data_IF_361981681434
#
_entry.id   IF_361981681434
#
_cell.length_a   1.000
_cell.length_b   1.000
_cell.length_c   1.000
_cell.angle_alpha   90.00
_cell.angle_beta   90.00
_cell.angle_gamma   90.00
#
_symmetry.space_group_name_H-M   'P 1'
#
loop_
_entity.id
_entity.type
_entity.pdbx_description
1 polymer ?
#
# COMPACT_ATOMS: atom_id res chain seq x y z
N UNK A 1 -21.07 -18.37 1.95
CA UNK A 1 -19.17 -18.24 1.27
C UNK A 1 -18.52 -18.66 2.32
N UNK A 2 -17.71 -19.43 1.85
CA UNK A 2 -16.42 -19.75 2.91
C UNK A 2 -15.08 -19.16 3.15
N UNK A 3 -14.57 -18.53 3.79
CA UNK A 3 -13.49 -17.38 3.93
C UNK A 3 -12.75 -18.10 3.10
N UNK A 4 -12.36 -19.50 2.41
CA UNK A 4 -11.48 -19.50 1.03
C UNK A 4 -11.75 -19.17 -0.49
N UNK A 5 -13.10 -18.82 -0.50
CA UNK A 5 -13.61 -18.45 -1.22
C UNK A 5 -13.39 -16.90 -1.62
N UNK A 6 -13.78 -16.11 -0.30
CA UNK A 6 -13.57 -15.16 -0.52
C UNK A 6 -12.08 -14.47 -0.71
N UNK A 7 -11.14 -14.94 0.22
CA UNK A 7 -9.68 -14.85 -0.41
C UNK A 7 -8.99 -14.82 -1.88
N UNK A 8 -9.58 -16.67 -2.24
CA UNK A 8 -9.67 -16.31 -3.67
C UNK A 8 -10.30 -15.55 -4.75
N UNK A 9 -11.43 -14.78 -4.48
CA UNK A 9 -12.14 -13.82 -5.23
C UNK A 9 -11.15 -12.34 -5.13
N UNK A 10 -10.51 -12.40 -3.84
CA UNK A 10 -9.98 -10.84 -3.41
C UNK A 10 -8.61 -11.02 -4.20
N UNK A 11 -7.82 -12.39 -4.61
CA UNK A 11 -6.26 -12.23 -5.06
C UNK A 11 -6.83 -12.30 -6.51
N UNK A 12 -7.98 -13.11 -7.12
CA UNK A 12 -8.31 -13.00 -8.82
C UNK A 12 -8.72 -11.43 -9.20
N UNK A 13 -9.19 -10.55 -8.39
CA UNK A 13 -9.41 -8.88 -8.15
C UNK A 13 -8.50 -8.43 -8.42
N UNK A 14 -7.43 -8.79 -7.70
CA UNK A 14 -6.19 -8.19 -7.32
C UNK A 14 -5.16 -8.22 -8.80
N UNK A 15 -4.89 -9.44 -9.08
CA UNK A 15 -4.65 -9.76 -10.41
C UNK A 15 -5.10 -9.04 -11.64
N UNK A 16 -6.17 -8.90 -11.85
CA UNK A 16 -6.90 -8.67 -12.66
C UNK A 16 -6.61 -6.85 -13.02
N UNK A 17 -7.05 -6.04 -11.67
CA UNK A 17 -6.68 -5.03 -11.51
C UNK A 17 -4.98 -4.53 -11.83
N UNK A 18 -4.19 -5.53 -11.43
CA UNK A 18 -2.72 -5.61 -11.90
C UNK A 18 -2.64 -5.25 -13.54
N UNK A 19 -3.13 -6.57 -14.36
CA UNK A 19 -3.42 -6.71 -15.46
C UNK A 19 -3.84 -5.78 -16.19
N UNK A 20 -4.93 -5.04 -16.11
CA UNK A 20 -5.71 -3.93 -16.85
C UNK A 20 -5.29 -2.96 -16.41
N UNK A 21 -4.42 -2.35 -15.52
CA UNK A 21 -3.84 -1.01 -14.99
C UNK A 21 -2.33 -0.95 -16.14
N UNK A 22 -3.02 0.46 -17.01
CA UNK A 22 -1.58 1.30 -17.45
C UNK A 22 -0.67 1.01 -17.35
N UNK A 23 0.84 0.63 -17.95
CA UNK A 23 1.73 1.00 -17.65
C UNK A 23 2.20 2.52 -16.85
N UNK A 24 2.06 3.43 -17.42
CA UNK A 24 2.19 4.97 -16.76
C UNK A 24 1.16 4.53 -14.92
N UNK A 25 0.31 4.17 -15.14
CA UNK A 25 -0.30 4.28 -13.53
C UNK A 25 0.37 3.22 -12.54
N UNK A 26 0.72 2.25 -13.09
CA UNK A 26 1.51 0.90 -12.10
C UNK A 26 3.40 1.75 -11.91
N UNK A 27 3.71 2.70 -13.16
CA UNK A 27 4.79 3.84 -12.58
C UNK A 27 4.50 4.69 -11.52
N UNK A 28 3.55 5.42 -12.06
CA UNK A 28 3.20 6.46 -10.74
C UNK A 28 2.77 5.70 -9.40
N UNK A 29 2.21 4.75 -9.46
CA UNK A 29 1.70 4.29 -8.31
C UNK A 29 2.77 3.42 -7.50
N UNK A 30 3.94 2.87 -8.16
CA UNK A 30 5.16 2.63 -7.51
C UNK A 30 6.16 4.13 -7.13
N UNK A 31 6.21 4.44 -7.76
CA UNK A 31 6.42 6.11 -7.65
C UNK A 31 6.16 6.64 -6.55
N UNK A 32 4.52 6.88 -6.17
CA UNK A 32 3.97 7.52 -4.82
C UNK A 32 4.65 6.63 -3.70
N UNK A 33 4.50 5.09 -4.00
CA UNK A 33 4.80 4.12 -2.69
C UNK A 33 6.23 4.12 -2.31
N UNK A 34 7.29 4.71 -3.28
CA UNK A 34 8.75 4.66 -2.38
C UNK A 34 9.30 6.40 -2.37
N UNK A 35 8.14 6.82 -2.34
CA UNK A 35 7.90 8.70 -1.90
C UNK A 35 7.63 8.31 -0.51
N UNK A 36 6.34 7.83 -0.16
CA UNK A 36 5.80 7.62 1.31
C UNK A 36 6.94 7.01 1.82
N UNK A 37 7.32 5.96 1.48
CA UNK A 37 8.31 5.03 2.37
C UNK A 37 9.93 5.98 2.62
N UNK A 38 10.52 7.01 1.19
CA UNK A 38 11.42 7.74 1.87
C UNK A 38 11.12 8.98 2.73
N UNK A 39 10.01 9.21 2.50
CA UNK A 39 9.56 10.53 3.71
C UNK A 39 8.47 9.91 4.65
N UNK A 40 8.61 8.82 5.20
CA UNK A 40 8.11 8.41 6.67
C UNK A 40 9.17 7.29 6.94
N UNK A 41 9.30 7.94 8.27
CA UNK A 41 10.41 7.59 9.47
C UNK A 41 9.97 6.35 9.25
N UNK A 42 10.94 4.94 9.93
CA UNK A 42 10.74 3.39 10.30
C UNK A 42 9.72 3.24 11.50
N UNK A 43 9.97 4.69 12.60
CA UNK A 43 9.16 4.23 13.45
C UNK A 43 7.47 4.80 13.41
N UNK A 44 7.13 5.15 12.20
CA UNK A 44 6.21 6.00 11.84
C UNK A 44 5.15 4.60 10.90
N UNK A 45 3.64 4.49 11.34
CA UNK A 45 3.14 3.99 10.61
C UNK A 45 2.40 4.45 9.50
N UNK A 46 2.16 3.96 8.31
CA UNK A 46 0.97 4.51 7.66
C UNK A 46 0.38 3.58 6.82
N UNK A 47 -0.78 4.22 5.91
CA UNK A 47 -1.59 3.31 5.41
C UNK A 47 -1.67 3.77 3.64
N UNK A 48 -2.44 2.80 3.13
CA UNK A 48 -2.67 3.13 1.47
C UNK A 48 -3.17 4.91 0.86
N UNK A 49 -3.58 5.36 1.96
CA UNK A 49 -4.08 6.77 2.03
C UNK A 49 -3.03 7.31 1.86
N UNK A 50 -1.83 7.81 2.62
CA UNK A 50 -1.11 8.16 2.42
C UNK A 50 -0.30 8.05 0.70
N UNK A 51 -0.15 7.22 -0.07
CA UNK A 51 0.11 6.78 -1.20
C UNK A 51 -1.29 7.45 -2.12
N UNK A 52 -2.20 7.50 -1.76
CA UNK A 52 -3.16 8.59 -2.45
C UNK A 52 -3.15 9.60 -2.68
N UNK A 53 -2.52 10.28 -1.81
CA UNK A 53 -2.57 11.86 -1.17
C UNK A 53 -1.03 12.10 -1.94
N UNK A 54 -0.18 11.33 -1.85
CA UNK A 54 0.87 11.38 -3.25
C UNK A 54 0.67 11.40 -4.76
N UNK A 55 -0.70 10.63 -4.75
CA UNK A 55 -0.93 10.26 -6.28
C UNK A 55 -1.59 11.48 -6.40
N UNK A 56 -2.54 12.24 -5.60
CA UNK A 56 -3.30 13.42 -5.93
C UNK A 56 -2.32 14.76 -6.18
N UNK A 57 -1.41 14.77 -5.45
CA UNK A 57 -0.21 15.81 -5.39
C UNK A 57 0.47 15.57 -6.74
N UNK A 58 0.46 14.50 -7.12
CA UNK A 58 1.08 14.28 -8.62
C UNK A 58 0.48 14.74 -9.50
N UNK A 59 -1.04 14.68 -9.50
CA UNK A 59 -2.08 15.12 -10.84
C UNK A 59 -2.39 13.72 -11.46
N UNK A 60 -2.17 12.57 -10.83
CA UNK A 60 -2.48 11.37 -11.02
C UNK A 60 -3.98 10.47 -10.43
N UNK A 61 -4.69 10.75 -11.29
CA UNK A 61 -5.84 9.15 -10.88
C UNK A 61 -5.79 8.68 -11.21
N UNK A 62 -5.94 6.93 -10.24
CA UNK A 62 -5.95 5.86 -11.23
C UNK A 62 -7.24 5.24 -11.43
N UNK A 63 -7.19 4.44 -12.38
CA UNK A 63 -8.39 3.80 -12.82
C UNK A 63 -9.30 3.33 -12.11
N UNK A 64 -7.89 2.35 -11.33
CA UNK A 64 -8.77 1.35 -10.17
C UNK A 64 -7.85 1.18 -9.21
N UNK A 65 -8.42 1.97 -8.47
CA UNK A 65 -7.88 1.74 -6.84
C UNK A 65 -7.40 0.82 -5.90
N UNK A 66 -7.42 -0.58 -7.03
CA UNK A 66 -7.52 -1.39 -6.15
C UNK A 66 -6.03 -2.33 -6.86
N UNK A 67 -5.70 -1.63 -7.64
CA UNK A 67 -4.20 -1.87 -7.88
C UNK A 67 -3.14 -1.47 -6.98
N UNK A 68 -3.35 -0.75 -6.11
CA UNK A 68 -2.77 -0.35 -4.95
C UNK A 68 -2.15 -1.37 -4.41
N UNK A 69 -3.76 -2.55 -3.79
CA UNK A 69 -3.12 -3.74 -3.44
C UNK A 69 -2.35 -4.27 -3.88
N UNK A 70 -1.64 -5.13 -4.82
CA UNK A 70 -0.79 -5.99 -5.55
C UNK A 70 0.60 -5.00 -5.42
N UNK A 71 0.70 -3.58 -5.56
CA UNK A 71 1.43 -3.31 -5.92
C UNK A 71 2.30 -2.82 -4.56
N UNK A 72 1.60 -2.74 -3.08
CA UNK A 72 2.04 -2.73 -2.07
C UNK A 72 2.30 -4.12 -1.77
N UNK A 73 1.60 -4.94 -1.90
CA UNK A 73 2.68 -6.65 -1.77
C UNK A 73 3.80 -6.83 -2.39
N UNK A 74 3.87 -5.97 -3.83
CA UNK A 74 5.26 -6.36 -4.61
C UNK A 74 6.54 -5.05 -3.52
N UNK A 75 6.06 -4.04 -3.47
CA UNK A 75 6.62 -3.42 -2.42
C UNK A 75 7.48 -4.02 -0.57
N UNK A 76 6.43 -4.76 -0.23
CA UNK A 76 6.51 -5.72 0.65
C UNK A 76 7.53 -6.82 0.19
N UNK A 77 7.54 -7.49 -0.72
CA UNK A 77 8.33 -8.75 -1.16
C UNK A 77 9.42 -8.13 -1.23
N UNK A 78 9.56 -7.04 -1.58
CA UNK A 78 11.15 -6.08 -2.18
C UNK A 78 11.29 -5.41 -1.38
N UNK A 79 11.14 -5.45 -0.03
CA UNK A 79 11.67 -5.28 1.32
C UNK A 79 11.12 -3.57 1.74
N UNK A 80 10.96 -2.90 0.89
CA UNK A 80 10.60 -1.57 0.95
C UNK A 80 9.88 -1.15 2.40
N UNK A 81 8.62 -2.05 2.54
CA UNK A 81 7.76 -1.59 3.74
C UNK A 81 7.36 -3.53 4.18
N UNK A 82 6.94 -2.95 5.60
CA UNK A 82 6.62 -4.53 6.31
C UNK A 82 5.06 -4.16 7.30
N UNK A 83 4.39 -4.87 7.21
CA UNK A 83 3.24 -5.27 7.95
C UNK A 83 3.48 -4.73 9.70
N UNK A 84 2.21 -4.08 9.60
CA UNK A 84 2.46 -3.87 11.17
C UNK A 84 1.79 -4.70 12.12
N UNK A 85 2.21 -5.24 12.73
CA UNK A 85 1.51 -6.78 13.47
C UNK A 85 1.09 -6.49 14.85
N UNK A 86 0.15 -6.84 15.75
CA UNK A 86 -0.02 -6.76 16.75
C UNK A 86 0.67 -7.92 17.82
N UNK A 87 1.40 -7.66 18.79
CA UNK A 87 2.72 -8.49 19.10
C UNK A 87 1.52 -10.00 19.86
N UNK A 88 0.45 -9.49 20.32
CA UNK A 88 -0.57 -10.32 21.17
C UNK A 88 -1.07 -11.44 19.98
N UNK A 89 -1.57 -10.80 19.11
CA UNK A 89 -2.52 -11.94 18.25
C UNK A 89 -2.55 -12.25 17.11
N UNK A 90 -1.21 -11.68 16.45
CA UNK A 90 -0.29 -11.67 15.32
C UNK A 90 -0.88 -11.45 14.11
N UNK A 91 -2.14 -10.68 14.33
CA UNK A 91 -2.81 -10.19 13.28
C UNK A 91 -2.23 -8.68 12.63
N UNK A 92 -2.13 -8.29 11.48
CA UNK A 92 -1.81 -7.38 10.73
C UNK A 92 -2.67 -5.64 11.37
N UNK A 93 -2.37 -4.80 11.78
CA UNK A 93 -3.15 -3.87 12.83
C UNK A 93 -3.46 -2.99 11.63
N UNK A 94 -4.99 -2.34 11.54
CA UNK A 94 -5.40 -1.34 10.74
C UNK A 94 -6.23 -0.53 11.58
N UNK A 95 -6.24 1.14 10.62
CA UNK A 95 -6.39 2.38 10.95
C UNK A 95 -7.67 2.53 9.97
N UNK A 96 -8.80 3.56 10.69
CA UNK A 96 -10.14 3.75 9.79
C UNK A 96 -9.28 4.97 8.87
N UNK A 97 -9.91 4.73 7.61
CA UNK A 97 -9.52 5.55 6.14
C UNK A 97 -9.83 7.15 6.42
N UNK A 98 -8.95 7.87 6.28
CA UNK A 98 -8.77 9.72 6.52
C UNK A 98 -9.78 10.47 5.31
N UNK A 99 -9.65 8.95 4.39
CA UNK A 99 -10.54 9.79 2.81
C UNK A 99 -11.66 9.74 3.23
N UNK A 100 -12.49 10.99 3.37
CA UNK A 100 -14.00 10.68 3.07
C UNK A 100 -14.46 9.85 1.84
N UNK A 101 -13.83 9.72 0.82
CA UNK A 101 -14.49 8.69 -0.10
C UNK A 101 -14.70 7.11 0.29
N UNK A 102 -14.01 6.84 1.50
CA UNK A 102 -13.70 5.56 1.74
C UNK A 102 -14.86 5.24 2.90
N UNK A 103 -15.48 6.40 3.43
CA UNK A 103 -16.24 6.53 4.59
C UNK A 103 -16.00 5.52 5.73
N UNK A 104 -14.68 6.30 6.32
CA UNK A 104 -13.89 5.21 7.31
C UNK A 104 -13.40 4.11 7.25
N UNK A 105 -13.29 3.29 6.02
CA UNK A 105 -13.12 1.55 6.12
C UNK A 105 -11.90 1.58 6.52
N UNK A 106 -11.84 0.23 7.27
CA UNK A 106 -10.15 -0.32 7.36
C UNK A 106 -9.16 -0.37 7.01
N UNK A 107 -8.25 0.31 6.85
CA UNK A 107 -6.90 0.07 6.52
C UNK A 107 -5.32 -0.78 6.89
N UNK A 108 -5.25 -1.62 5.96
CA UNK A 108 -3.82 -2.16 6.86
C UNK A 108 -3.10 -1.01 6.65
N UNK A 109 -2.30 -1.22 8.37
CA UNK A 109 -0.87 -0.45 8.41
C UNK A 109 0.36 -1.05 7.68
N UNK A 110 1.09 0.11 7.77
CA UNK A 110 2.66 -0.39 6.87
C UNK A 110 3.47 0.13 7.34
N UNK A 111 4.81 -0.15 7.24
CA UNK A 111 5.93 0.74 8.00
C UNK A 111 6.79 0.50 6.86
N UNK A 112 7.91 1.54 6.91
CA UNK A 112 8.93 1.34 5.74
C UNK A 112 9.99 1.02 6.52
N UNK A 113 10.63 -0.21 6.12
CA UNK A 113 11.79 -0.81 6.55
C UNK A 113 12.75 0.46 7.04
N UNK A 114 14.13 -0.75 8.07
CA UNK A 114 14.55 0.51 8.54
C UNK A 114 16.23 0.40 7.01
N UNK A 115 16.43 -0.70 6.75
CA UNK A 115 17.03 -0.94 5.79
C UNK A 115 16.89 -0.36 4.45
N UNK A 116 15.78 0.11 3.75
CA UNK A 116 15.35 0.88 2.68
C UNK A 116 15.18 2.34 2.89
N UNK A 117 15.22 2.49 4.11
CA UNK A 117 15.29 3.88 4.50
C UNK A 117 16.29 4.56 4.89
N UNK A 118 17.38 4.13 5.48
CA UNK A 118 18.77 4.41 5.94
C UNK A 118 19.58 4.48 4.36
N UNK A 119 19.13 3.35 3.91
CA UNK A 119 20.33 3.25 2.78
C UNK A 119 20.05 4.07 1.34
N UNK A 120 18.69 4.60 1.84
CA UNK A 120 18.47 5.98 0.52
C UNK A 120 19.48 7.17 1.04
N UNK A 121 19.22 7.47 2.45
CA UNK A 121 19.62 8.59 3.20
C UNK A 121 21.30 8.46 3.19
N UNK A 122 21.86 7.73 2.39
CA UNK A 122 23.40 7.52 2.59
C UNK A 122 23.90 8.16 1.11
N UNK A 123 23.37 8.04 -0.21
CA UNK A 123 23.33 9.27 -1.06
C UNK A 123 23.11 10.43 -1.17
#
# INVERSE_FOLDING_TARGET
>A
MSEFEGKQQRDIGMVRAELGARPSQKVAAKHAIAKVCRSTAPHNSWTTDEVHAVLECMGVKLDNARLLGPLMKQAQKAGLIEPVVCDSCQRQETRLSRRKKRHAGPQYLWRTTPTYYYEYWKE
#
